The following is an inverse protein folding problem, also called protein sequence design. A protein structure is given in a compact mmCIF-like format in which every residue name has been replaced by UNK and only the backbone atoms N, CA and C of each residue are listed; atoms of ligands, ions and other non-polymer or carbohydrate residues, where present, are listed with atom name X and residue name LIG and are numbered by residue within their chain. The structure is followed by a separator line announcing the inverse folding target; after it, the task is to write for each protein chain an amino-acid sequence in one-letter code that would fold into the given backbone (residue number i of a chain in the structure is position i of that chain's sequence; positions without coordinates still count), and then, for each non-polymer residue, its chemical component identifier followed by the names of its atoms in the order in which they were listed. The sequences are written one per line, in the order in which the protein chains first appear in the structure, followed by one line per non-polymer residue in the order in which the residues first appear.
data_IF_104410949906
#
_entry.id   IF_104410949906
#
_cell.length_a   1.000
_cell.length_b   1.000
_cell.length_c   1.000
_cell.angle_alpha   90.00
_cell.angle_beta   90.00
_cell.angle_gamma   90.00
#
_symmetry.space_group_name_H-M   'P 1'
#
loop_
_entity.id
_entity.type
_entity.pdbx_description
1 polymer ?
#
# COMPACT_ATOMS: atom_id res chain seq x y z
N UNK A 1 9.44 -11.35 1.80
CA UNK A 1 8.15 -12.14 1.75
C UNK A 1 7.43 -11.25 1.18
N UNK A 2 5.97 -12.71 0.14
CA UNK A 2 5.09 -12.15 -0.31
C UNK A 2 3.53 -11.50 0.36
N UNK A 3 3.29 -11.70 1.76
CA UNK A 3 2.68 -11.16 2.34
C UNK A 3 2.90 -9.95 2.63
N UNK A 4 3.97 -9.37 3.12
CA UNK A 4 4.58 -7.99 3.11
C UNK A 4 4.48 -6.85 1.75
N UNK A 5 4.54 -7.63 1.02
CA UNK A 5 4.93 -6.74 -0.15
C UNK A 5 3.27 -6.53 -0.74
N UNK A 6 2.54 -7.61 -0.68
CA UNK A 6 1.05 -7.51 -0.91
C UNK A 6 0.47 -6.47 -0.22
N UNK A 7 0.43 -6.36 1.02
CA UNK A 7 0.54 -5.61 2.10
C UNK A 7 0.54 -3.79 1.86
N UNK A 8 2.07 -3.90 1.11
CA UNK A 8 3.07 -2.25 0.70
C UNK A 8 1.88 -2.01 -0.47
N UNK A 9 1.11 -2.91 -0.77
CA UNK A 9 0.91 -2.39 -2.39
C UNK A 9 -0.65 -2.19 -2.19
N UNK A 10 -1.49 -2.61 -1.03
CA UNK A 10 -2.49 -2.42 -0.27
C UNK A 10 -2.12 -0.99 0.37
N UNK A 11 -1.66 -0.35 1.02
CA UNK A 11 -1.43 0.53 1.64
C UNK A 11 -1.31 1.85 0.93
N UNK A 12 0.17 1.67 -0.45
CA UNK A 12 0.34 2.64 -1.11
C UNK A 12 -1.42 2.90 -1.83
N UNK A 13 -2.02 1.95 -2.65
CA UNK A 13 -2.77 2.00 -3.20
C UNK A 13 -4.07 2.90 -2.48
N UNK A 14 -4.21 2.38 -0.94
CA UNK A 14 -5.04 3.28 -0.58
C UNK A 14 -4.82 4.60 -0.39
N UNK A 15 -3.62 4.99 -0.16
CA UNK A 15 -3.03 6.43 -0.01
C UNK A 15 -2.82 7.19 -1.13
N UNK A 16 -2.76 6.34 -2.17
CA UNK A 16 -2.93 6.98 -3.49
C UNK A 16 -4.69 7.52 -4.41
N UNK A 17 -5.26 6.18 -3.77
CA UNK A 17 -7.29 6.77 -4.22
C UNK A 17 -8.06 7.65 -2.95
N UNK A 18 -7.55 7.80 -2.20
CA UNK A 18 -7.92 8.47 -0.60
C UNK A 18 -7.32 9.45 -0.19
N UNK A 19 -7.65 11.00 -0.57
CA UNK A 19 -7.00 11.91 0.55
C UNK A 19 -7.11 12.04 1.81
N UNK A 20 -7.82 11.27 2.57
CA UNK A 20 -7.92 10.88 4.05
C UNK A 20 -7.35 9.65 4.20
N UNK A 21 -6.04 9.69 3.62
CA UNK A 21 -4.91 8.00 3.79
C UNK A 21 -5.24 7.91 5.72
N UNK A 22 -5.72 6.73 6.03
CA UNK A 22 -4.64 5.93 7.75
C UNK A 22 -3.15 6.53 7.84
N UNK A 23 -3.22 6.97 9.03
CA UNK A 23 -1.63 7.67 9.25
C UNK A 23 -0.80 6.13 9.19
N UNK A 24 0.27 6.34 8.93
CA UNK A 24 1.38 5.03 9.05
C UNK A 24 1.02 4.52 10.20
N UNK A 25 0.46 4.96 11.45
CA UNK A 25 0.58 4.90 12.63
C UNK A 25 -0.50 4.10 13.04
N UNK A 26 -1.99 4.47 12.47
CA UNK A 26 -3.17 3.58 12.23
C UNK A 26 -3.24 2.48 11.87
N UNK A 27 -2.57 2.10 10.61
CA UNK A 27 -2.43 0.97 9.75
C UNK A 27 -0.98 -0.05 10.34
N UNK A 28 -0.23 0.50 11.27
CA UNK A 28 0.63 -0.72 12.13
C UNK A 28 0.05 -1.41 13.58
N UNK A 29 -0.91 -0.25 14.04
CA UNK A 29 -1.46 -0.35 15.10
C UNK A 29 -3.08 -1.36 14.96
N UNK A 30 -3.16 -0.63 14.11
CA UNK A 30 -5.16 -1.60 14.21
C UNK A 30 -5.04 -2.50 13.26
N UNK A 31 -4.27 -2.26 12.07
CA UNK A 31 -4.56 -3.36 10.79
C UNK A 31 -3.57 -4.25 10.38
N UNK A 32 -2.51 -4.29 10.85
CA UNK A 32 -1.17 -4.81 10.85
C UNK A 32 -0.87 -5.84 12.24
N UNK A 33 -1.05 -5.25 13.06
CA UNK A 33 -0.38 -5.64 14.48
C UNK A 33 -1.14 -6.48 15.55
N UNK A 34 -2.43 -6.86 14.57
CA UNK A 34 -3.13 -8.13 15.40
C UNK A 34 -2.90 -9.67 14.94
N UNK A 35 -2.48 -9.31 13.57
CA UNK A 35 -2.40 -10.59 12.96
C UNK A 35 -0.77 -11.19 12.44
N UNK A 36 -0.19 -9.61 11.98
CA UNK A 36 0.61 -10.40 11.03
C UNK A 36 2.23 -9.55 11.75
N UNK A 37 2.12 -9.82 12.50
CA UNK A 37 3.81 -9.55 13.48
C UNK A 37 4.67 -8.58 13.28
N UNK A 38 4.33 -7.35 12.34
CA UNK A 38 4.71 -6.21 12.18
C UNK A 38 3.99 -5.17 13.37
N UNK A 39 4.99 -5.28 14.17
CA UNK A 39 4.94 -4.53 15.44
C UNK A 39 5.27 -2.77 15.72
N UNK A 40 5.81 -2.44 14.60
CA UNK A 40 6.21 -0.84 14.35
C UNK A 40 5.57 -0.36 12.95
N UNK A 41 5.77 0.92 13.19
CA UNK A 41 5.68 1.93 12.61
C UNK A 41 7.04 2.20 11.33
N UNK A 42 7.59 2.07 11.76
CA UNK A 42 8.88 2.25 11.29
C UNK A 42 9.20 0.80 9.78
N UNK A 43 8.39 -0.69 10.52
CA UNK A 43 8.66 -1.76 9.63
C UNK A 43 7.54 -1.45 8.26
N UNK A 44 6.53 -0.94 8.91
CA UNK A 44 5.58 -0.54 7.76
C UNK A 44 6.15 0.60 6.79
N UNK A 45 6.94 1.70 7.57
CA UNK A 45 7.58 2.35 6.24
C UNK A 45 8.62 2.05 5.47
N UNK A 46 9.64 0.99 6.36
CA UNK A 46 10.31 0.47 5.29
C UNK A 46 9.94 -0.03 4.31
N UNK A 47 8.92 -0.89 4.20
CA UNK A 47 8.19 -1.86 3.11
C UNK A 47 7.62 -1.24 2.28
N UNK A 48 6.76 0.14 2.66
CA UNK A 48 6.50 1.12 1.61
C UNK A 48 7.72 1.30 1.00
N UNK A 49 8.46 2.20 1.53
CA UNK A 49 9.33 2.27 0.83
C UNK A 49 10.09 1.11 -0.21
N UNK A 50 10.18 -0.07 0.34
CA UNK A 50 10.82 -1.06 -0.54
C UNK A 50 9.90 -1.03 -1.70
N UNK A 51 8.62 -1.11 -1.55
CA UNK A 51 7.50 -1.01 -2.82
C UNK A 51 7.96 0.04 -3.49
N UNK A 52 7.89 1.37 -3.49
CA UNK A 52 8.04 2.39 -4.18
C UNK A 52 9.40 2.53 -5.15
N UNK A 53 10.11 2.11 -4.12
CA UNK A 53 11.59 2.10 -4.61
C UNK A 53 11.70 0.89 -6.06
N UNK A 54 10.66 -0.57 -6.23
CA UNK A 54 10.53 -1.17 -6.91
C UNK A 54 9.84 -0.65 -8.09
N UNK A 55 8.62 0.07 -7.65
CA UNK A 55 7.95 0.65 -8.72
C UNK A 55 8.20 1.97 -9.08
N UNK A 56 9.60 2.66 -9.22
CA UNK A 56 10.15 4.25 -9.24
C UNK A 56 9.66 5.22 -9.41
N UNK A 57 8.41 4.99 -8.14
CA UNK A 57 7.16 5.66 -8.22
C UNK A 57 6.05 6.00 -8.89
N UNK A 58 6.33 4.82 -9.92
CA UNK A 58 5.14 4.87 -10.92
C UNK A 58 3.52 4.91 -10.62
N UNK A 59 3.27 5.35 -10.01
CA UNK A 59 2.12 5.49 -9.39
C UNK A 59 0.75 5.62 -9.76
N UNK A 60 1.10 6.47 -11.43
CA UNK A 60 -0.05 6.89 -11.94
C UNK A 60 -0.61 6.36 -12.90
N UNK A 61 -1.78 5.97 -12.66
CA UNK A 61 -2.61 5.06 -13.98
C UNK A 61 -3.56 5.82 -15.04
N UNK A 62 -3.38 5.94 -15.95
CA UNK A 62 -4.35 6.24 -17.30
C UNK A 62 -5.64 6.21 -16.74
N UNK A 63 -6.71 7.10 -16.72
CA UNK A 63 -8.00 6.94 -17.08
C UNK A 63 -8.36 5.87 -18.04
N UNK A 64 -7.75 5.46 -19.01
CA UNK A 64 -8.42 4.59 -20.09
C UNK A 64 -7.73 3.21 -19.73
N UNK A 65 -6.37 3.34 -18.90
CA UNK A 65 -6.18 2.07 -18.44
C UNK A 65 -7.15 1.69 -17.41
N UNK A 66 -7.26 2.77 -16.45
CA UNK A 66 -8.14 2.13 -15.55
C UNK A 66 -9.14 1.85 -15.70
N UNK A 67 -10.06 2.16 -16.49
CA UNK A 67 -11.54 1.88 -17.03
C UNK A 67 -11.20 0.26 -17.53
N UNK A 68 -10.03 0.16 -17.95
CA UNK A 68 -9.35 -0.94 -19.01
C UNK A 68 -9.74 -1.90 -18.39
N UNK A 69 -8.57 -2.08 -17.18
CA UNK A 69 -8.99 -3.09 -15.88
C UNK A 69 -10.47 -2.75 -15.54
N UNK A 70 -10.86 -2.32 -15.02
CA UNK A 70 -12.17 -2.37 -14.31
C UNK A 70 -13.27 -3.69 -14.82
N UNK A 71 -13.36 -2.97 -16.42
CA UNK A 71 -14.02 -3.78 -17.59
C UNK A 71 -13.70 -5.21 -17.72
N UNK A 72 -12.38 -5.37 -17.11
CA UNK A 72 -12.06 -7.35 -17.37
C UNK A 72 -12.61 -7.52 -16.11
N UNK A 73 -12.72 -7.16 -14.69
CA UNK A 73 -12.83 -7.27 -13.38
C UNK A 73 -13.92 -8.11 -13.11
#
# INVERSE_FOLDING_TARGET
CGRRMFLAALIIASKYATDRALSSGTWATHIIGQNNGIRNVSEVNSIQQEFLSIMDYELFIEYENFNHWMDEL
#
